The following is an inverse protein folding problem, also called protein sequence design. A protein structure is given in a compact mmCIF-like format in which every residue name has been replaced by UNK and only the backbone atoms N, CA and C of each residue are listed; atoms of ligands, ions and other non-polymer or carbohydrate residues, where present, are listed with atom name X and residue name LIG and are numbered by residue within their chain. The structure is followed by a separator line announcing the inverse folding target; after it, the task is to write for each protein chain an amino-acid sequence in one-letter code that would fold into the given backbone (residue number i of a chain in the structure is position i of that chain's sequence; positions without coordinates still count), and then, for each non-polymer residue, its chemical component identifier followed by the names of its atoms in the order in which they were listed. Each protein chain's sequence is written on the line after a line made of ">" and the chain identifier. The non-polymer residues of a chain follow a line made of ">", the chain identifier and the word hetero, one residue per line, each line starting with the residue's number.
data_IF_660152426517
#
_entry.id   IF_660152426517
#
_cell.length_a   1.000
_cell.length_b   1.000
_cell.length_c   1.000
_cell.angle_alpha   90.00
_cell.angle_beta   90.00
_cell.angle_gamma   90.00
#
_symmetry.space_group_name_H-M   'P 1'
#
loop_
_entity.id
_entity.type
_entity.pdbx_description
1 polymer ?
#
# COMPACT_ATOMS: atom_id res chain seq x y z
N UNK A 1 4.79 -0.39 4.91
CA UNK A 1 4.26 -1.47 6.36
C UNK A 1 5.19 -2.90 6.31
N UNK A 2 5.02 -3.34 5.32
CA UNK A 2 5.34 -4.81 4.66
C UNK A 2 7.12 -4.73 4.78
N UNK A 3 7.36 -3.75 4.48
CA UNK A 3 9.70 -3.42 4.92
C UNK A 3 9.95 -3.36 6.32
N UNK A 4 8.53 -2.99 6.85
CA UNK A 4 8.85 -2.52 8.39
C UNK A 4 8.82 -4.22 9.39
N UNK A 5 7.54 -4.80 8.64
CA UNK A 5 7.43 -6.42 8.79
C UNK A 5 8.63 -7.33 8.42
N UNK A 6 9.06 -7.12 7.44
CA UNK A 6 10.32 -7.65 6.94
C UNK A 6 11.68 -7.51 8.03
N UNK A 7 11.68 -5.64 8.32
CA UNK A 7 12.78 -5.63 9.30
C UNK A 7 12.60 -6.42 10.43
N UNK A 8 11.28 -6.44 11.11
CA UNK A 8 10.95 -7.23 12.32
C UNK A 8 11.04 -8.51 11.97
N UNK A 9 11.04 -9.43 10.78
CA UNK A 9 11.14 -11.12 11.02
C UNK A 9 13.00 -11.04 10.88
N UNK A 10 13.71 -10.36 10.06
CA UNK A 10 15.17 -9.94 10.57
C UNK A 10 15.65 -10.13 11.79
N UNK A 11 15.18 -8.93 12.38
CA UNK A 11 15.58 -8.66 13.71
C UNK A 11 15.24 -10.04 14.63
N UNK A 12 13.91 -10.49 14.28
CA UNK A 12 13.29 -11.01 15.84
C UNK A 12 13.73 -13.10 15.49
N UNK A 13 13.92 -13.11 14.48
CA UNK A 13 13.94 -14.57 14.00
C UNK A 13 15.74 -15.28 13.50
N UNK A 14 16.40 -16.34 13.99
CA UNK A 14 17.42 -16.76 13.64
C UNK A 14 17.98 -16.81 12.08
N UNK A 15 18.99 -16.49 11.61
CA UNK A 15 19.18 -16.16 10.31
C UNK A 15 19.09 -17.61 9.36
N UNK A 16 19.08 -18.47 10.24
CA UNK A 16 18.82 -19.98 9.10
C UNK A 16 17.36 -20.34 9.13
N UNK A 17 16.37 -19.78 9.75
CA UNK A 17 15.02 -19.89 9.55
C UNK A 17 15.08 -19.65 8.17
N UNK A 18 13.53 -20.28 7.88
CA UNK A 18 13.28 -19.64 6.42
C UNK A 18 11.92 -18.98 6.70
N UNK A 19 12.04 -18.23 5.31
CA UNK A 19 10.58 -17.44 5.50
C UNK A 19 10.18 -17.21 3.58
N UNK A 20 9.10 -16.37 3.72
CA UNK A 20 8.52 -16.53 2.13
C UNK A 20 8.51 -15.35 2.06
N UNK A 21 8.50 -14.28 1.19
CA UNK A 21 8.26 -13.54 0.21
C UNK A 21 7.48 -13.21 -1.05
N UNK A 22 6.19 -12.49 -1.02
CA UNK A 22 5.64 -12.38 -2.48
C UNK A 22 5.61 -10.85 -2.59
N UNK A 23 6.42 -11.21 -3.82
CA UNK A 23 6.35 -9.32 -4.09
C UNK A 23 5.37 -9.42 -6.15
N UNK A 24 4.70 -8.25 -5.91
CA UNK A 24 3.57 -8.47 -7.13
C UNK A 24 3.33 -6.85 -7.63
N UNK A 25 3.26 -6.44 -8.89
CA UNK A 25 3.32 -5.29 -9.28
C UNK A 25 2.61 -5.54 -10.69
N UNK A 26 1.45 -5.12 -10.73
CA UNK A 26 0.16 -5.23 -11.93
C UNK A 26 0.40 -3.68 -12.78
N UNK A 27 0.94 -3.92 -13.54
CA UNK A 27 1.18 -2.35 -14.61
C UNK A 27 -0.25 -2.32 -14.95
N UNK A 28 -0.81 -2.04 -14.31
CA UNK A 28 -2.88 -1.89 -14.84
C UNK A 28 -2.94 -0.77 -16.27
N UNK A 29 -2.22 0.14 -15.80
CA UNK A 29 -2.56 1.36 -16.71
C UNK A 29 -1.41 1.21 -17.50
N UNK A 30 -0.15 0.55 -17.65
CA UNK A 30 0.46 0.38 -18.58
C UNK A 30 -0.12 -0.11 -20.21
N UNK A 31 -0.85 -0.05 -20.85
CA UNK A 31 -1.71 -1.05 -22.13
C UNK A 31 -1.12 0.09 -23.17
N UNK A 32 -0.94 -1.06 -24.13
CA UNK A 32 -0.72 -0.33 -25.66
C UNK A 32 -2.07 -0.49 -25.61
N UNK A 33 -2.46 0.40 -27.22
CA UNK A 33 -3.69 1.03 -27.60
C UNK A 33 -4.62 0.01 -27.40
N UNK A 34 -4.62 -1.41 -27.53
CA UNK A 34 -5.46 -1.71 -28.00
C UNK A 34 -6.68 -2.74 -27.30
N UNK A 35 -6.82 -2.13 -25.99
CA UNK A 35 -7.70 -2.86 -24.61
C UNK A 35 -9.01 -2.22 -24.84
N UNK A 36 -10.08 -2.74 -25.71
CA UNK A 36 -11.24 -1.82 -25.79
C UNK A 36 -12.00 -2.02 -24.06
N UNK A 37 -11.51 -2.82 -23.25
CA UNK A 37 -11.97 -3.49 -22.06
C UNK A 37 -11.97 -2.19 -20.89
N UNK A 38 -10.91 -1.44 -21.10
CA UNK A 38 -10.62 -0.10 -20.28
C UNK A 38 -11.66 0.91 -20.47
N UNK A 39 -12.49 0.84 -21.61
CA UNK A 39 -13.65 1.50 -22.08
C UNK A 39 -14.97 1.05 -21.07
N UNK A 40 -15.24 -0.44 -21.70
CA UNK A 40 -16.26 -1.12 -20.76
C UNK A 40 -16.00 -1.11 -19.53
N UNK A 41 -16.09 -1.34 -18.22
CA UNK A 41 -16.14 -1.75 -17.05
C UNK A 41 -17.57 -2.08 -16.38
N UNK A 42 -18.92 -2.24 -17.07
CA UNK A 42 -19.72 -2.49 -16.07
C UNK A 42 -19.56 -3.41 -15.32
N UNK A 43 -19.13 -3.67 -14.64
CA UNK A 43 -19.73 -4.76 -13.19
C UNK A 43 -20.44 -4.34 -12.45
N UNK A 44 -21.94 -3.91 -13.22
CA UNK A 44 -23.00 -4.15 -12.36
C UNK A 44 -23.28 -5.82 -12.23
N UNK A 45 -23.31 -6.09 -11.26
CA UNK A 45 -24.43 -7.22 -10.67
C UNK A 45 -24.91 -7.68 -11.85
N UNK A 46 -24.75 -9.19 -12.56
CA UNK A 46 -25.16 -10.13 -13.13
C UNK A 46 -24.65 -11.11 -12.88
N UNK A 47 -25.40 -11.78 -12.06
CA UNK A 47 -25.43 -13.63 -12.40
C UNK A 47 -25.74 -14.29 -13.35
N UNK A 48 -25.14 -14.95 -13.99
CA UNK A 48 -25.69 -16.04 -14.74
C UNK A 48 -24.98 -15.70 -16.29
N UNK A 49 -23.91 -16.31 -16.89
CA UNK A 49 -23.85 -17.73 -17.93
C UNK A 49 -23.66 -16.96 -19.18
N UNK A 50 -22.10 -17.31 -19.55
CA UNK A 50 -22.60 -17.63 -21.19
C UNK A 50 -21.25 -17.01 -22.15
N UNK A 51 -20.80 -17.91 -22.63
CA UNK A 51 -19.42 -17.59 -23.55
C UNK A 51 -18.03 -16.44 -23.48
N UNK A 52 -17.25 -17.36 -22.60
CA UNK A 52 -15.73 -16.56 -22.37
C UNK A 52 -15.06 -16.93 -23.08
N UNK A 53 -14.82 -17.66 -25.18
CA UNK A 53 -13.88 -18.23 -25.71
C UNK A 53 -13.38 -16.87 -26.54
N UNK A 54 -13.59 -15.99 -26.63
CA UNK A 54 -12.73 -14.99 -27.56
C UNK A 54 -12.29 -13.83 -27.07
N UNK A 55 -12.33 -13.79 -25.76
CA UNK A 55 -10.95 -12.29 -24.49
C UNK A 55 -10.29 -12.48 -25.61
N UNK A 56 -9.86 -11.73 -26.29
CA UNK A 56 -7.87 -11.58 -26.48
C UNK A 56 -7.31 -10.77 -25.18
N UNK A 57 -6.75 -11.58 -24.91
CA UNK A 57 -6.20 -11.38 -23.50
C UNK A 57 -5.05 -9.94 -23.56
N UNK A 58 -5.64 -8.57 -23.78
CA UNK A 58 -4.23 -7.92 -23.79
C UNK A 58 -2.98 -8.08 -22.73
N UNK A 59 -1.85 -8.26 -23.63
CA UNK A 59 -0.81 -8.59 -22.95
C UNK A 59 -0.12 -7.67 -21.93
N UNK A 60 -0.45 -7.74 -20.38
CA UNK A 60 -0.51 -6.98 -19.45
C UNK A 60 0.65 -7.35 -18.58
N UNK A 61 1.84 -6.34 -18.51
CA UNK A 61 3.26 -6.49 -17.90
C UNK A 61 2.93 -6.71 -16.06
N UNK A 62 2.75 -7.92 -15.53
CA UNK A 62 2.36 -8.35 -14.24
C UNK A 62 3.77 -9.43 -13.97
N UNK A 63 4.11 -8.88 -13.02
CA UNK A 63 5.84 -9.13 -12.21
C UNK A 63 4.85 -9.93 -11.03
N UNK A 64 4.98 -11.24 -10.86
CA UNK A 64 4.84 -11.76 -9.77
C UNK A 64 6.21 -12.46 -9.53
N UNK A 65 6.65 -12.56 -8.17
CA UNK A 65 7.97 -13.32 -7.70
C UNK A 65 7.65 -13.91 -6.36
N UNK A 66 7.91 -14.69 -6.23
CA UNK A 66 7.65 -15.81 -4.75
C UNK A 66 9.08 -16.37 -4.57
N UNK A 67 9.72 -15.54 -3.39
CA UNK A 67 11.03 -16.09 -3.01
C UNK A 67 10.72 -16.93 -1.98
N UNK A 68 11.21 -18.09 -1.57
CA UNK A 68 11.43 -18.72 -0.43
C UNK A 68 13.30 -19.19 0.08
N UNK A 69 13.20 -18.84 0.88
CA UNK A 69 14.80 -19.10 1.73
C UNK A 69 15.23 -18.65 3.19
N UNK A 70 16.31 -18.86 3.99
CA UNK A 70 16.70 -18.95 5.22
C UNK A 70 16.43 -17.03 5.20
N UNK A 71 16.36 -16.43 6.38
CA UNK A 71 16.31 -15.09 6.22
C UNK A 71 17.15 -14.49 5.93
N UNK A 72 18.66 -14.68 6.55
CA UNK A 72 19.97 -14.55 6.53
C UNK A 72 20.64 -14.28 5.09
N UNK A 73 20.47 -15.51 4.25
CA UNK A 73 20.35 -15.28 2.75
C UNK A 73 19.46 -14.54 2.07
N UNK A 74 17.95 -15.01 2.26
CA UNK A 74 16.87 -13.60 1.53
C UNK A 74 17.44 -11.93 2.08
N UNK A 75 17.34 -11.77 3.23
CA UNK A 75 18.04 -10.24 3.48
C UNK A 75 19.09 -9.88 2.65
N UNK A 76 20.42 -10.54 2.49
CA UNK A 76 21.11 -10.53 2.06
C UNK A 76 20.85 -10.13 0.12
N UNK A 77 20.38 -11.21 -0.48
CA UNK A 77 20.06 -11.30 -1.54
C UNK A 77 19.02 -9.49 -2.26
N UNK A 78 17.78 -9.57 -0.92
CA UNK A 78 17.02 -8.53 -1.23
C UNK A 78 17.69 -7.12 -1.68
N UNK A 79 18.53 -7.14 -0.58
CA UNK A 79 19.39 -5.35 -0.72
C UNK A 79 20.41 -5.65 -1.89
N UNK A 80 20.71 -6.69 -2.43
CA UNK A 80 21.33 -6.29 -3.74
C UNK A 80 20.31 -6.21 -5.20
N UNK A 81 19.23 -6.95 -4.79
CA UNK A 81 17.97 -6.96 -6.07
C UNK A 81 17.46 -6.18 -6.01
N UNK A 82 16.89 -5.24 -4.78
CA UNK A 82 15.89 -4.14 -5.47
C UNK A 82 16.30 -2.97 -5.76
N UNK A 83 17.40 -2.71 -5.36
CA UNK A 83 17.94 -1.58 -6.65
C UNK A 83 17.73 -1.67 -7.73
N UNK A 84 18.17 -2.68 -8.59
CA UNK A 84 17.99 -3.02 -10.16
C UNK A 84 16.37 -3.67 -10.26
N UNK A 85 15.46 -3.94 -9.64
CA UNK A 85 14.38 -4.51 -10.20
C UNK A 85 12.94 -3.97 -9.01
N UNK A 86 12.59 -3.05 -9.44
CA UNK A 86 11.91 -2.15 -8.82
C UNK A 86 10.26 -3.02 -8.36
N UNK A 87 10.05 -4.27 -9.22
CA UNK A 87 8.67 -4.80 -8.82
C UNK A 87 9.09 -5.37 -6.94
N UNK A 88 10.22 -5.70 -6.72
CA UNK A 88 10.66 -6.38 -5.50
C UNK A 88 10.23 -5.09 -4.16
N UNK A 89 9.98 -3.90 -4.98
CA UNK A 89 9.30 -3.16 -3.34
C UNK A 89 8.01 -3.43 -2.56
N UNK A 90 7.10 -3.78 -3.54
CA UNK A 90 5.33 -4.16 -3.89
C UNK A 90 5.33 -5.05 -3.02
N UNK A 91 5.33 -5.61 -1.75
CA UNK A 91 5.39 -6.99 -0.99
C UNK A 91 3.74 -7.23 -0.97
N UNK A 92 3.41 -7.94 -1.71
CA UNK A 92 2.00 -9.05 -1.26
C UNK A 92 1.75 -9.44 -0.01
N UNK A 93 2.93 -10.47 0.15
CA UNK A 93 2.25 -11.46 1.34
C UNK A 93 4.01 -11.60 1.74
N UNK A 94 3.97 -11.84 3.20
CA UNK A 94 4.98 -12.05 4.03
C UNK A 94 5.16 -13.53 4.96
N UNK A 95 5.72 -14.32 4.56
CA UNK A 95 5.72 -15.23 5.64
C UNK A 95 6.35 -15.50 7.07
N UNK A 96 5.62 -14.76 8.19
CA UNK A 96 6.50 -14.93 9.36
C UNK A 96 6.81 -16.04 9.87
N UNK A 97 8.13 -16.68 10.64
CA UNK A 97 7.72 -17.97 10.82
C UNK A 97 7.20 -18.05 12.54
N UNK A 98 7.13 -19.27 12.60
CA UNK A 98 6.54 -19.64 13.62
C UNK A 98 7.71 -20.42 15.15
N UNK A 99 7.41 -19.95 16.59
CA UNK A 99 8.81 -20.80 16.99
C UNK A 99 8.97 -22.02 16.84
N UNK A 100 7.97 -22.91 16.21
CA UNK A 100 8.40 -24.20 16.42
C UNK A 100 8.27 -24.66 14.05
N UNK A 101 7.62 -25.15 13.81
CA UNK A 101 7.44 -25.48 12.40
C UNK A 101 7.11 -24.59 11.78
N UNK A 102 6.74 -24.38 10.29
CA UNK A 102 5.26 -23.70 9.55
C UNK A 102 5.79 -22.02 10.17
N UNK A 103 4.66 -21.64 10.06
CA UNK A 103 4.69 -19.87 9.71
C UNK A 103 3.07 -19.48 9.60
N UNK A 104 3.16 -18.00 9.66
CA UNK A 104 2.30 -17.15 9.40
C UNK A 104 2.42 -16.63 8.13
N UNK A 105 1.38 -17.01 7.36
CA UNK A 105 0.98 -15.82 6.04
C UNK A 105 0.58 -14.62 6.37
N UNK A 106 0.77 -13.62 6.17
CA UNK A 106 0.59 -12.37 6.60
C UNK A 106 -0.02 -11.76 4.65
N UNK A 107 -0.88 -11.28 4.75
CA UNK A 107 -1.06 -10.83 3.52
C UNK A 107 -1.36 -9.02 3.16
N UNK A 108 -1.57 -8.22 2.61
CA UNK A 108 -1.43 -7.30 1.95
C UNK A 108 -2.83 -6.56 2.32
N UNK A 109 -3.78 -7.45 2.59
CA UNK A 109 -5.49 -7.12 2.78
C UNK A 109 -5.35 -7.34 4.13
N UNK A 110 -4.88 -7.77 5.02
CA UNK A 110 -4.84 -7.75 6.37
C UNK A 110 -5.50 -9.14 6.51
N UNK A 111 -5.28 -10.30 5.55
CA UNK A 111 -5.69 -11.70 5.76
C UNK A 111 -4.31 -12.43 5.89
N UNK A 112 -4.77 -13.25 7.43
CA UNK A 112 -3.81 -14.18 8.06
C UNK A 112 -3.88 -15.38 7.65
N UNK A 113 -3.20 -16.53 7.37
CA UNK A 113 -3.28 -18.01 7.44
C UNK A 113 -2.30 -18.82 7.99
N UNK A 114 -2.23 -19.69 8.82
CA UNK A 114 -1.40 -20.21 9.49
C UNK A 114 -1.23 -21.67 8.86
N UNK A 115 -0.01 -21.00 9.02
CA UNK A 115 0.97 -22.78 8.32
C UNK A 115 1.58 -23.28 9.12
N UNK A 116 1.53 -22.94 10.99
CA UNK A 116 1.91 -23.77 11.64
C UNK A 116 1.15 -24.57 12.37
N UNK A 117 1.66 -25.31 13.55
CA UNK A 117 1.01 -25.94 14.13
C UNK A 117 0.38 -25.58 15.76
N UNK A 118 0.38 -24.46 15.84
CA UNK A 118 0.44 -23.16 16.93
C UNK A 118 -0.85 -22.22 16.75
N UNK A 119 -2.22 -22.24 17.14
CA UNK A 119 -2.91 -21.20 16.96
C UNK A 119 -2.53 -20.06 18.09
N UNK A 120 -1.78 -20.43 19.32
CA UNK A 120 -1.50 -19.25 19.96
C UNK A 120 -0.25 -18.09 19.70
N UNK A 121 0.74 -19.36 18.36
CA UNK A 121 1.50 -18.44 17.98
C UNK A 121 0.75 -17.28 16.31
N UNK A 122 -0.11 -17.82 15.65
CA UNK A 122 -1.00 -17.14 14.88
C UNK A 122 -1.46 -16.07 15.91
N UNK A 123 -2.19 -16.06 17.28
CA UNK A 123 -3.11 -14.88 17.83
C UNK A 123 -1.69 -14.13 17.81
N UNK A 124 -0.21 -14.13 18.60
CA UNK A 124 0.77 -13.83 19.03
C UNK A 124 1.03 -12.93 17.74
N UNK A 125 1.10 -13.76 16.47
CA UNK A 125 1.50 -12.89 15.10
C UNK A 125 0.33 -11.63 14.32
N UNK A 126 -0.85 -11.86 15.25
CA UNK A 126 -1.65 -11.00 14.18
C UNK A 126 -1.93 -9.78 15.36
N UNK A 127 -1.59 -10.05 16.55
CA UNK A 127 -1.48 -8.92 18.10
C UNK A 127 -0.35 -7.92 17.08
N UNK A 128 0.82 -8.73 17.23
CA UNK A 128 1.99 -8.13 16.61
C UNK A 128 1.86 -6.90 15.52
N UNK A 129 1.30 -7.57 13.93
CA UNK A 129 1.18 -6.99 12.97
C UNK A 129 0.03 -6.03 13.24
N UNK A 130 -1.01 -5.84 13.82
CA UNK A 130 -2.12 -5.46 14.37
C UNK A 130 -1.78 -3.70 15.42
N UNK A 131 -0.73 -4.30 16.14
CA UNK A 131 -0.01 -2.92 16.83
C UNK A 131 0.80 -2.46 15.80
N UNK A 132 1.98 -3.29 14.89
CA UNK A 132 2.87 -2.23 14.23
C UNK A 132 1.68 -1.32 13.38
N UNK A 133 0.63 -1.76 12.73
CA UNK A 133 -0.38 -1.34 11.86
C UNK A 133 -1.05 -0.03 12.80
N UNK A 134 -1.26 -0.31 13.51
CA UNK A 134 -2.25 0.50 14.73
C UNK A 134 -0.68 1.83 14.74
N UNK A 135 0.26 1.33 15.44
CA UNK A 135 1.29 2.33 15.70
C UNK A 135 1.50 3.37 14.44
N UNK A 136 1.95 2.99 13.17
CA UNK A 136 2.44 3.44 12.05
C UNK A 136 0.84 4.44 11.48
N UNK A 137 -0.49 4.33 11.75
CA UNK A 137 -1.70 4.42 11.42
C UNK A 137 -1.51 5.63 12.03
N UNK A 138 -1.77 5.83 13.40
CA UNK A 138 -1.59 6.73 14.50
C UNK A 138 -0.55 8.11 14.32
N UNK A 139 0.53 6.95 14.03
CA UNK A 139 1.85 8.34 13.28
C UNK A 139 1.21 8.75 12.64
N UNK A 140 0.60 8.24 11.58
CA UNK A 140 0.45 8.65 9.98
C UNK A 140 -0.42 9.80 10.42
N UNK A 141 -1.50 9.87 10.90
CA UNK A 141 -2.89 10.94 11.83
C UNK A 141 -2.11 12.04 12.28
N UNK A 142 -1.25 11.45 13.46
CA UNK A 142 -0.65 12.85 14.07
C UNK A 142 0.03 13.85 12.78
N UNK A 143 1.18 13.40 12.14
CA UNK A 143 1.84 13.97 11.09
C UNK A 143 0.66 15.07 10.37
N UNK A 144 -0.30 14.14 10.01
CA UNK A 144 -1.31 14.93 9.01
C UNK A 144 -1.94 15.91 9.16
N UNK A 145 -2.72 15.53 10.96
CA UNK A 145 -3.21 16.87 11.65
C UNK A 145 -1.93 17.49 12.98
N UNK A 146 -1.28 18.55 11.73
CA UNK A 146 -0.78 20.07 12.76
C UNK A 146 -1.79 20.23 14.46
N UNK A 147 -1.64 19.96 15.33
CA UNK A 147 -2.48 20.52 16.28
C UNK A 147 -2.26 21.92 16.13
N UNK A 148 -3.52 22.59 15.57
CA UNK A 148 -3.47 23.97 15.29
C UNK A 148 -2.72 24.64 16.28
N UNK A 149 -1.63 25.48 16.10
CA UNK A 149 -1.30 26.36 16.96
C UNK A 149 -2.50 27.54 16.78
N UNK A 150 -3.01 28.28 18.21
CA UNK A 150 -3.58 29.23 18.09
C UNK A 150 -3.51 30.25 17.03
N UNK A 151 -4.26 30.29 15.90
CA UNK A 151 -4.46 31.34 14.83
C UNK A 151 -6.17 31.48 14.91
N UNK A 152 -6.64 32.12 16.15
CA UNK A 152 -7.81 32.58 15.95
C UNK A 152 -7.90 33.75 14.46
N UNK A 153 -8.44 33.10 13.51
CA UNK A 153 -9.07 33.86 12.36
C UNK A 153 -10.60 33.81 12.82
N UNK A 154 -10.82 35.01 12.38
CA UNK A 154 -12.85 35.15 12.78
C UNK A 154 -13.72 34.53 11.73
N UNK A 155 -13.21 33.18 11.30
CA UNK A 155 -13.85 31.98 10.36
C UNK A 155 -12.81 31.18 11.05
N UNK A 156 -13.44 30.21 11.93
CA UNK A 156 -12.80 28.84 13.08
C UNK A 156 -11.76 28.44 12.05
N UNK A 157 -10.39 28.00 13.26
CA UNK A 157 -9.28 27.56 12.35
C UNK A 157 -9.62 26.60 11.45
N UNK A 158 -9.54 26.84 10.12
CA UNK A 158 -9.52 25.69 9.00
C UNK A 158 -7.97 25.07 9.43
N UNK A 159 -8.11 23.60 10.17
CA UNK A 159 -6.87 22.85 10.04
C UNK A 159 -6.80 22.74 8.76
N UNK A 160 -5.75 22.81 7.66
CA UNK A 160 -5.60 22.27 6.92
C UNK A 160 -4.21 20.89 6.83
N UNK A 161 -4.93 19.90 6.94
CA UNK A 161 -3.80 19.18 7.15
C UNK A 161 -2.68 18.52 6.76
N UNK A 162 -1.63 18.17 7.05
CA UNK A 162 -0.63 18.05 6.42
C UNK A 162 -0.71 17.34 4.81
N UNK A 163 0.13 18.15 4.19
CA UNK A 163 0.06 17.43 2.72
C UNK A 163 0.53 16.10 2.64
N UNK A 164 0.20 14.75 1.93
CA UNK A 164 0.31 14.15 1.81
C UNK A 164 1.33 13.85 0.45
N UNK A 165 2.72 13.75 -0.23
CA UNK A 165 3.53 13.82 -1.19
C UNK A 165 3.91 12.35 -1.81
N UNK A 166 3.45 11.74 -2.22
CA UNK A 166 4.12 10.39 -3.37
C UNK A 166 5.08 11.15 -4.54
N UNK A 167 5.66 10.99 -4.83
CA UNK A 167 6.77 10.86 -6.35
C UNK A 167 6.77 9.90 -6.74
N UNK A 168 6.77 9.40 -8.37
CA UNK A 168 6.57 8.68 -8.56
C UNK A 168 8.72 8.72 -9.14
N UNK A 169 9.02 7.25 -9.19
CA UNK A 169 10.15 7.12 -9.04
C UNK A 169 10.73 7.61 -10.95
N UNK A 170 10.04 7.31 -11.80
CA UNK A 170 9.84 8.30 -13.07
C UNK A 170 8.61 8.76 -13.77
N UNK A 171 8.39 9.57 -14.81
CA UNK A 171 7.29 10.42 -15.23
C UNK A 171 6.51 9.38 -16.35
N UNK A 172 5.21 9.30 -15.38
CA UNK A 172 4.80 8.01 -16.26
C UNK A 172 4.18 8.54 -18.03
N UNK A 173 4.11 7.50 -18.16
CA UNK A 173 3.59 7.82 -19.60
C UNK A 173 2.44 8.78 -19.88
N UNK A 174 2.01 9.40 -21.14
CA UNK A 174 0.38 10.06 -21.09
C UNK A 174 -0.72 9.19 -21.05
N UNK A 175 -0.34 8.24 -22.01
CA UNK A 175 -1.57 7.28 -22.33
C UNK A 175 -1.15 6.94 -20.43
N UNK A 176 -0.91 5.83 -19.84
CA UNK A 176 -0.48 5.90 -18.51
C UNK A 176 -1.63 6.69 -17.55
N UNK A 177 -0.85 8.03 -17.78
CA UNK A 177 -1.49 8.80 -16.64
C UNK A 177 -3.14 9.11 -16.75
N UNK A 178 -3.57 9.19 -18.21
CA UNK A 178 -4.79 9.75 -18.69
C UNK A 178 -5.70 8.05 -18.40
N UNK A 179 -4.85 6.98 -18.65
CA UNK A 179 -6.26 5.72 -17.94
C UNK A 179 -6.05 6.05 -16.72
N UNK A 180 -5.35 6.21 -15.89
CA UNK A 180 -4.81 5.69 -14.12
C UNK A 180 -6.03 6.97 -13.83
N UNK A 181 -6.32 7.90 -14.49
CA UNK A 181 -7.46 9.47 -14.32
C UNK A 181 -8.40 8.67 -14.96
N UNK A 182 -8.48 8.16 -15.74
CA UNK A 182 -9.81 7.43 -15.96
C UNK A 182 -10.95 6.47 -15.30
N UNK A 183 -9.74 5.64 -14.82
CA UNK A 183 -10.46 4.76 -13.84
C UNK A 183 -10.56 5.27 -11.98
N UNK A 184 -10.49 6.57 -12.01
CA UNK A 184 -10.66 7.19 -10.68
C UNK A 184 -12.02 7.59 -10.53
N UNK A 185 -12.56 7.79 -12.28
CA UNK A 185 -14.23 7.97 -11.93
C UNK A 185 -15.09 7.35 -12.06
N UNK A 186 -14.18 5.72 -11.90
CA UNK A 186 -15.48 5.07 -11.47
C UNK A 186 -14.87 4.63 -10.12
N UNK A 187 -16.50 4.59 -9.77
CA UNK A 187 -17.25 4.33 -7.87
C UNK A 187 -16.02 2.65 -7.51
N UNK A 188 -16.21 1.57 -8.54
CA UNK A 188 -15.32 0.34 -8.10
C UNK A 188 -14.26 0.64 -8.46
N UNK A 189 -13.13 1.30 -8.22
CA UNK A 189 -11.99 1.20 -8.82
C UNK A 189 -10.98 0.52 -7.75
N UNK A 190 -9.93 -0.20 -7.95
CA UNK A 190 -8.68 -0.64 -7.05
C UNK A 190 -8.54 0.27 -5.78
N UNK A 191 -8.22 2.22 -6.35
CA UNK A 191 -8.16 2.77 -5.32
C UNK A 191 -9.35 2.70 -3.71
N UNK A 192 -10.71 2.69 -4.35
CA UNK A 192 -11.60 3.03 -3.56
C UNK A 192 -11.58 4.36 -3.37
N UNK A 193 -11.00 5.11 -4.01
CA UNK A 193 -11.11 6.66 -4.47
C UNK A 193 -12.23 6.99 -5.17
N UNK A 194 -13.26 7.94 -5.27
CA UNK A 194 -14.44 8.29 -6.23
C UNK A 194 -14.31 9.83 -6.37
N UNK A 195 -13.94 10.36 -7.43
CA UNK A 195 -14.42 12.27 -7.44
C UNK A 195 -14.29 12.25 -9.04
N UNK A 196 -14.28 13.26 -9.35
CA UNK A 196 -14.72 13.88 -10.72
C UNK A 196 -12.98 14.20 -10.90
N UNK A 197 -12.50 14.46 -12.01
CA UNK A 197 -11.23 14.94 -12.82
C UNK A 197 -11.60 16.08 -13.06
N UNK A 198 -11.11 17.31 -12.53
CA UNK A 198 -10.95 18.00 -13.15
C UNK A 198 -9.58 18.44 -13.83
N UNK A 199 -9.34 18.61 -15.24
CA UNK A 199 -8.25 18.78 -16.38
C UNK A 199 -7.57 20.19 -15.85
N UNK A 200 -6.35 20.60 -15.47
CA UNK A 200 -5.98 21.61 -15.24
C UNK A 200 -5.05 22.29 -16.34
N UNK A 201 -4.04 21.24 -16.55
CA UNK A 201 -3.28 21.28 -18.25
C UNK A 201 -2.87 19.95 -18.50
N UNK A 202 -2.48 19.76 -19.47
CA UNK A 202 -1.74 17.86 -20.00
C UNK A 202 -1.29 17.58 -19.01
N UNK A 203 -1.92 16.34 -18.42
CA UNK A 203 -0.91 15.83 -17.47
C UNK A 203 -0.96 16.24 -16.12
N UNK A 204 -2.01 16.93 -15.97
CA UNK A 204 -1.83 17.34 -14.34
C UNK A 204 -3.66 17.29 -14.18
N UNK A 205 -3.75 17.26 -13.32
CA UNK A 205 -5.25 16.80 -12.88
C UNK A 205 -6.09 17.38 -11.49
N UNK A 206 -7.03 18.28 -10.90
CA UNK A 206 -7.16 17.88 -9.98
C UNK A 206 -8.17 17.40 -9.53
N UNK A 207 -8.90 16.94 -8.07
CA UNK A 207 -9.61 15.66 -8.11
C UNK A 207 -10.05 15.99 -6.75
N UNK A 208 -11.61 16.56 -6.60
CA UNK A 208 -12.22 16.63 -5.49
C UNK A 208 -12.55 14.81 -4.97
N UNK A 209 -12.14 14.33 -4.62
CA UNK A 209 -12.21 12.49 -4.05
C UNK A 209 -13.30 12.61 -2.60
N UNK A 210 -13.63 11.19 -2.65
CA UNK A 210 -13.67 10.94 -1.24
C UNK A 210 -13.71 9.28 -1.27
N UNK A 211 -12.98 9.33 -0.17
CA UNK A 211 -12.25 7.93 0.51
C UNK A 211 -13.87 6.88 0.53
N UNK A 212 -14.16 5.76 -0.39
CA UNK A 212 -15.37 4.80 -0.49
C UNK A 212 -14.86 3.97 1.20
N UNK A 213 -13.93 4.19 1.26
CA UNK A 213 -13.87 2.72 3.28
C UNK A 213 -14.76 4.00 4.36
N UNK A 214 -14.34 5.39 4.21
CA UNK A 214 -14.73 5.94 5.58
C UNK A 214 -15.98 7.15 5.08
N UNK A 215 -15.75 7.11 3.29
CA UNK A 215 -16.80 8.16 2.98
C UNK A 215 -16.42 9.92 3.36
N UNK A 216 -14.68 9.78 3.57
CA UNK A 216 -14.29 11.04 4.07
C UNK A 216 -13.94 11.74 2.94
N UNK A 217 -13.97 12.88 2.66
CA UNK A 217 -13.22 14.05 1.63
C UNK A 217 -11.57 13.91 1.21
N UNK A 218 -11.11 13.72 0.20
CA UNK A 218 -9.83 13.98 0.24
C UNK A 218 -9.64 15.14 -1.44
N UNK A 219 -8.76 15.88 -0.98
CA UNK A 219 -8.12 16.45 -2.48
C UNK A 219 -7.06 15.98 -3.01
N UNK A 220 -7.06 15.96 -4.18
CA UNK A 220 -6.38 15.39 -4.72
C UNK A 220 -5.26 16.04 -6.14
N UNK A 221 -4.04 16.40 -6.14
CA UNK A 221 -3.57 17.10 -7.38
C UNK A 221 -2.79 16.31 -7.58
N UNK A 222 -2.93 15.59 -8.90
CA UNK A 222 -2.34 14.48 -9.66
C UNK A 222 -1.60 15.07 -10.78
N UNK A 223 0.07 14.64 -10.71
CA UNK A 223 0.61 15.16 -12.10
C UNK A 223 1.33 13.80 -12.59
N UNK A 224 2.16 14.11 -13.82
CA UNK A 224 2.99 12.92 -14.43
C UNK A 224 4.17 12.43 -13.30
N UNK A 225 4.60 13.26 -12.29
CA UNK A 225 5.83 13.07 -12.06
C UNK A 225 5.56 12.97 -10.26
N UNK A 226 3.92 13.42 -10.17
CA UNK A 226 3.89 12.81 -8.47
C UNK A 226 2.69 13.22 -8.07
N UNK A 227 1.88 13.04 -6.64
CA UNK A 227 0.46 13.03 -6.15
C UNK A 227 0.68 14.05 -5.10
N UNK A 228 -0.43 14.86 -5.08
CA UNK A 228 -0.70 15.58 -3.55
C UNK A 228 -1.62 15.09 -3.36
N UNK A 229 -2.02 14.90 -2.00
CA UNK A 229 -3.39 14.41 -1.22
C UNK A 229 -3.42 15.24 0.38
N UNK A 230 -4.50 16.26 -0.05
CA UNK A 230 -4.44 16.93 1.17
C UNK A 230 -5.64 15.89 1.97
N UNK A 231 -5.40 15.73 3.03
CA UNK A 231 -6.19 15.09 4.14
C UNK A 231 -7.09 16.17 4.71
N UNK A 232 -8.26 16.14 5.37
CA UNK A 232 -8.60 16.80 6.24
C UNK A 232 -8.34 16.46 7.22
N UNK A 233 -8.96 17.24 8.72
CA UNK A 233 -8.88 16.46 9.28
C UNK A 233 -9.89 15.78 9.89
N UNK A 234 -9.66 14.64 10.89
CA UNK A 234 -10.42 13.23 10.97
C UNK A 234 -10.53 12.33 9.73
N UNK A 235 -10.24 12.37 9.07
CA UNK A 235 -9.65 11.47 7.73
C UNK A 235 -8.68 10.24 8.77
N UNK A 236 -8.89 9.10 8.19
CA UNK A 236 -8.15 7.92 9.02
C UNK A 236 -7.12 7.94 8.07
N UNK A 237 -6.12 7.71 8.72
CA UNK A 237 -4.53 7.47 8.41
C UNK A 237 -4.29 5.92 7.82
N UNK A 238 -5.09 5.02 7.76
CA UNK A 238 -5.31 4.25 6.46
C UNK A 238 -5.37 4.64 5.17
N UNK A 239 -6.30 5.52 5.04
CA UNK A 239 -6.57 6.18 3.44
C UNK A 239 -5.30 6.36 2.85
N UNK A 240 -3.99 6.78 3.73
CA UNK A 240 -2.58 7.31 3.19
C UNK A 240 -2.00 5.38 3.13
N UNK A 241 -1.89 4.82 3.89
CA UNK A 241 -1.73 3.56 3.86
C UNK A 241 -2.34 2.79 2.21
N UNK A 242 -3.23 2.68 2.31
CA UNK A 242 -3.90 2.25 1.29
C UNK A 242 -3.65 2.69 -0.26
N UNK A 243 -3.56 4.31 -0.14
CA UNK A 243 -3.35 4.88 -1.27
C UNK A 243 -1.74 4.64 -1.82
N UNK A 244 -1.03 4.50 -1.02
CA UNK A 244 0.73 4.39 -0.75
C UNK A 244 0.78 2.99 -1.52
N UNK A 245 0.04 1.92 -1.11
CA UNK A 245 -0.07 0.36 -1.36
C UNK A 245 -0.69 0.28 -2.74
N UNK A 246 -1.78 1.10 -3.05
CA UNK A 246 -2.22 1.06 -4.40
C UNK A 246 -1.34 1.83 -5.21
N UNK A 247 -1.10 2.78 -5.37
CA UNK A 247 -0.10 3.26 -6.03
C UNK A 247 1.04 2.43 -6.27
N UNK A 248 2.06 1.72 -5.30
CA UNK A 248 2.90 0.86 -5.45
C UNK A 248 2.60 -0.33 -6.47
N UNK A 249 1.00 -1.38 -5.79
CA UNK A 249 0.62 -2.01 -6.92
C UNK A 249 0.17 -1.92 -8.03
N UNK A 250 -0.08 -0.74 -8.28
CA UNK A 250 -1.02 -0.85 -9.81
C UNK A 250 -0.82 0.55 -10.81
N UNK A 251 0.49 1.31 -10.36
CA UNK A 251 1.06 2.62 -11.04
C UNK A 251 2.37 2.49 -10.82
N UNK A 252 2.98 2.67 -9.98
CA UNK A 252 4.54 2.73 -9.72
C UNK A 252 5.25 2.10 -8.71
N UNK A 253 6.11 0.67 -8.56
CA UNK A 253 6.09 0.00 -7.26
C UNK A 253 7.40 0.49 -6.53
N UNK A 254 8.09 1.61 -6.96
CA UNK A 254 8.71 2.30 -6.49
C UNK A 254 8.59 4.08 -6.36
N UNK A 255 8.49 4.23 -5.10
CA UNK A 255 7.75 5.17 -4.52
C UNK A 255 8.75 6.48 -3.55
N UNK A 256 8.57 7.49 -3.97
CA UNK A 256 9.24 8.39 -1.97
C UNK A 256 7.39 8.98 -1.51
N UNK A 257 7.79 8.67 -0.12
CA UNK A 257 6.52 9.13 -0.03
C UNK A 257 6.82 10.01 1.16
N UNK A 258 5.80 11.11 1.22
CA UNK A 258 6.84 12.28 2.69
C UNK A 258 5.10 12.69 3.19
N UNK A 259 4.80 12.63 4.68
CA UNK A 259 3.50 13.17 5.33
C UNK A 259 4.23 14.64 5.43
N UNK A 260 3.88 15.86 5.02
CA UNK A 260 4.07 17.17 5.76
C UNK A 260 5.73 17.41 5.13
N UNK A 261 7.01 17.93 5.83
CA UNK A 261 8.33 17.40 5.84
C UNK A 261 8.96 16.10 6.23
N UNK A 262 7.92 15.01 6.71
CA UNK A 262 8.79 13.92 7.23
C UNK A 262 8.12 12.45 6.22
N UNK A 263 9.54 12.08 6.34
CA UNK A 263 9.46 10.93 5.15
C UNK A 263 8.40 9.95 5.71
N UNK A 264 7.67 8.66 4.32
CA UNK A 264 6.76 7.98 5.31
C UNK A 264 7.52 6.37 5.91
N UNK A 265 8.92 6.06 5.48
CA UNK A 265 9.57 5.47 6.00
C UNK A 265 9.87 5.31 7.26
N UNK A 266 10.12 7.08 7.69
CA UNK A 266 10.67 7.22 8.84
C UNK A 266 9.75 6.77 9.83
N UNK A 267 8.19 7.51 9.33
CA UNK A 267 7.47 6.57 10.55
C UNK A 267 6.74 5.48 10.48
N UNK A 268 7.10 4.60 9.39
CA UNK A 268 7.18 3.09 9.37
C UNK A 268 8.38 2.79 10.37
N UNK A 269 9.66 3.18 10.32
CA UNK A 269 10.67 2.63 10.67
C UNK A 269 10.33 2.87 12.59
N UNK A 270 9.87 4.12 12.92
CA UNK A 270 9.54 4.47 14.05
C UNK A 270 8.28 3.85 15.03
N UNK A 271 7.32 3.15 14.30
CA UNK A 271 6.39 2.36 15.16
C UNK A 271 7.02 1.18 16.34
N UNK A 272 6.89 1.15 17.66
CA UNK A 272 7.38 0.25 18.40
C UNK A 272 6.62 -1.57 18.37
N UNK A 273 7.70 -2.50 17.93
CA UNK A 273 7.49 -3.89 18.11
C UNK A 273 8.08 -3.98 19.63
N UNK A 274 6.86 -3.94 20.23
CA UNK A 274 6.47 -5.07 21.80
C UNK A 274 7.27 -6.18 21.52
N UNK A 275 8.14 -6.60 22.08
CA UNK A 275 8.89 -7.59 22.27
C UNK A 275 7.46 -8.28 23.16
N UNK A 276 6.95 -9.56 22.83
CA UNK A 276 6.15 -10.22 23.68
C UNK A 276 7.49 -11.12 24.04
N UNK A 277 7.61 -10.86 25.33
CA UNK A 277 8.45 -11.70 26.76
C UNK A 277 8.18 -12.73 26.42
N UNK A 278 8.94 -13.87 25.99
CA UNK A 278 8.99 -15.67 26.17
C UNK A 278 8.83 -15.37 27.48
N UNK A 279 7.92 -15.90 28.44
CA UNK A 279 8.23 -16.54 29.66
C UNK A 279 8.82 -17.94 29.41
N UNK A 280 10.05 -17.74 29.88
CA UNK A 280 11.19 -18.97 30.16
C UNK A 280 10.48 -19.87 31.21
N UNK A 281 9.32 -20.42 31.50
CA UNK A 281 8.67 -21.35 32.43
C UNK A 281 10.45 -22.05 32.42
N UNK A 282 11.61 -21.91 33.56
CA UNK A 282 12.34 -22.83 34.75
C UNK A 282 11.13 -23.39 35.43
N UNK A 283 10.93 -24.17 35.35
CA UNK A 283 9.76 -25.00 36.60
C UNK A 283 9.83 -26.92 36.29
#
# INVERSE_FOLDING_TARGET
>A
MFQRLWKVVIEAFPEHRFSQIVFEHESLFEAFADDPNLASGDDDDQEDVQDTQDRIEVERRRARMQITERIGKLAKALSRMRPEYEPLESIVRLRIPAPRRGGHDVYFDGRFTNRSDSMTSLRQTVGMVTNIYRHTTEAAEEASWPKSSDVTTTRGPISLGAPLLVKFSERLEQATFERWIAALKRKNNRFRLWGNPIELSKGKVHLYAVDAHLWQPIDLEITRDHLYAMLPSGTCGNTIHRLVTNIQRFVDPKLETYIGDQSYEAFIANAPVNQTSGESTSG
#
